data_IF_873977224042
#
_entry.id   IF_873977224042
#
_cell.length_a   1.000
_cell.length_b   1.000
_cell.length_c   1.000
_cell.angle_alpha   90.00
_cell.angle_beta   90.00
_cell.angle_gamma   90.00
#
_symmetry.space_group_name_H-M   'P 1'
#
loop_
_entity.id
_entity.type
_entity.pdbx_description
1 polymer ?
#
# COMPACT_ATOMS: atom_id res chain seq x y z
N UNK A 1 -29.30 1.26 42.68
CA UNK A 1 -28.40 0.97 42.40
C UNK A 1 -28.37 -0.16 41.44
N UNK A 2 -28.61 0.00 40.25
CA UNK A 2 -28.16 -0.37 38.69
C UNK A 2 -28.82 0.18 37.61
N UNK A 3 -27.82 1.48 37.70
CA UNK A 3 -27.81 2.42 36.42
C UNK A 3 -26.53 2.44 35.69
N UNK A 4 -25.28 1.83 36.75
CA UNK A 4 -23.80 2.32 36.37
C UNK A 4 -23.07 0.80 35.22
N UNK A 5 -23.70 -0.43 35.46
CA UNK A 5 -23.03 -1.72 34.97
C UNK A 5 -23.47 -1.28 32.98
N UNK A 6 -24.39 -0.73 32.73
CA UNK A 6 -24.24 -0.67 31.30
C UNK A 6 -23.46 0.36 30.86
N UNK A 7 -22.98 1.59 31.09
CA UNK A 7 -22.28 2.77 30.73
C UNK A 7 -20.63 2.06 30.52
N UNK A 8 -20.45 1.13 31.83
CA UNK A 8 -18.70 0.44 32.24
C UNK A 8 -18.58 -0.42 30.76
N UNK A 9 -20.33 -1.48 31.03
CA UNK A 9 -19.95 -2.50 30.04
C UNK A 9 -19.52 -1.98 28.25
N UNK A 10 -20.03 -1.31 27.86
CA UNK A 10 -19.96 -0.50 26.65
C UNK A 10 -18.57 0.40 26.30
N UNK A 11 -18.12 0.96 27.07
CA UNK A 11 -17.25 1.84 27.28
C UNK A 11 -15.87 0.59 27.36
N UNK A 12 -15.91 -0.38 28.15
CA UNK A 12 -14.77 -1.59 28.23
C UNK A 12 -14.97 -2.30 26.37
N UNK A 13 -15.75 -2.53 25.97
CA UNK A 13 -16.36 -2.93 24.30
C UNK A 13 -15.86 -1.69 23.42
N UNK A 14 -16.06 -0.58 23.64
CA UNK A 14 -15.02 0.39 22.88
C UNK A 14 -13.76 0.90 22.60
N UNK A 15 -13.35 0.40 23.95
CA UNK A 15 -11.85 0.38 23.95
C UNK A 15 -11.40 -0.75 23.20
N UNK A 16 -11.67 -1.80 23.13
CA UNK A 16 -11.36 -3.17 22.85
C UNK A 16 -11.54 -2.80 21.09
N UNK A 17 -12.67 -2.43 20.41
CA UNK A 17 -12.96 -2.17 18.96
C UNK A 17 -11.61 -1.42 18.67
N UNK A 18 -11.44 0.00 19.38
CA UNK A 18 -10.33 1.18 19.30
C UNK A 18 -9.19 -0.06 19.07
N UNK A 19 -9.07 -0.41 19.72
CA UNK A 19 -7.39 -1.57 19.98
C UNK A 19 -7.36 -2.39 18.67
N UNK A 20 -8.12 -3.18 18.32
CA UNK A 20 -8.62 -4.26 17.35
C UNK A 20 -8.02 -3.33 15.96
N UNK A 21 -9.09 -2.44 16.00
CA UNK A 21 -8.62 -1.39 14.47
C UNK A 21 -6.98 -1.00 14.50
N UNK A 22 -6.59 -0.38 15.42
CA UNK A 22 -5.45 0.25 15.79
C UNK A 22 -4.15 -0.99 15.13
N UNK A 23 -4.82 -2.42 15.75
CA UNK A 23 -4.23 -3.23 15.29
C UNK A 23 -3.84 -3.85 13.68
N UNK A 24 -5.24 -4.07 13.36
CA UNK A 24 -5.61 -4.55 11.81
C UNK A 24 -4.82 -3.40 10.99
N UNK A 25 -5.50 -2.26 11.66
CA UNK A 25 -4.80 -0.74 10.15
C UNK A 25 -3.22 -1.16 10.34
N UNK A 26 -2.89 -1.09 11.14
CA UNK A 26 -1.21 -1.23 11.15
C UNK A 26 -1.08 -2.25 10.76
N UNK A 27 -1.09 -3.33 10.59
CA UNK A 27 -1.13 -4.54 9.82
C UNK A 27 -1.08 -4.68 8.38
N UNK A 28 -2.29 -3.89 8.21
CA UNK A 28 -3.23 -3.45 6.25
C UNK A 28 -1.80 -2.38 6.12
N UNK A 29 -1.49 -1.30 6.40
CA UNK A 29 -0.45 -0.08 6.46
C UNK A 29 0.93 -1.07 5.87
N UNK A 30 1.64 -2.00 6.89
CA UNK A 30 2.72 -2.78 6.58
C UNK A 30 2.37 -3.93 5.35
N UNK A 31 1.65 -4.39 5.22
CA UNK A 31 1.20 -5.37 3.87
C UNK A 31 1.30 -4.78 2.29
N UNK A 32 0.31 -3.49 2.53
CA UNK A 32 0.42 -2.71 1.40
C UNK A 32 2.14 -1.96 1.48
N UNK A 33 2.72 -1.45 1.90
CA UNK A 33 3.85 -1.29 1.79
C UNK A 33 5.00 -2.49 0.65
N UNK A 34 4.60 -3.52 1.71
CA UNK A 34 5.63 -4.23 1.15
C UNK A 34 4.92 -4.86 -0.42
N UNK A 35 3.80 -4.98 -1.16
CA UNK A 35 3.18 -4.89 -2.00
C UNK A 35 3.78 -4.10 -3.10
N UNK A 36 3.57 -2.42 -2.64
CA UNK A 36 4.11 -1.24 -2.85
C UNK A 36 5.69 -1.47 -3.72
N UNK A 37 6.43 -1.87 -2.24
CA UNK A 37 7.93 -2.54 -2.83
C UNK A 37 8.22 -3.31 -3.92
N UNK A 38 7.29 -4.76 -3.70
CA UNK A 38 7.40 -5.52 -4.68
C UNK A 38 6.77 -4.77 -6.31
N UNK A 39 5.49 -4.17 -6.22
CA UNK A 39 5.17 -3.74 -7.36
C UNK A 39 6.66 -2.88 -8.14
N UNK A 40 6.99 -2.07 -7.53
CA UNK A 40 8.33 -0.93 -7.69
C UNK A 40 9.39 -1.61 -8.17
N UNK A 41 9.80 -3.04 -7.91
CA UNK A 41 10.57 -3.70 -8.25
C UNK A 41 10.51 -4.58 -9.10
N UNK A 42 9.40 -4.97 -9.53
CA UNK A 42 8.90 -5.61 -10.62
C UNK A 42 8.79 -4.89 -11.77
N UNK A 43 8.33 -3.67 -11.56
CA UNK A 43 8.57 -2.63 -12.61
C UNK A 43 9.94 -2.37 -13.36
N UNK A 44 10.80 -2.09 -12.52
CA UNK A 44 12.19 -2.22 -12.63
C UNK A 44 12.72 -3.04 -13.21
N UNK A 45 12.32 -4.18 -13.25
CA UNK A 45 12.90 -5.39 -13.99
C UNK A 45 12.11 -5.39 -14.99
N UNK A 46 11.17 -5.95 -15.58
CA UNK A 46 10.15 -5.31 -16.61
C UNK A 46 10.95 -4.05 -17.78
N UNK A 47 11.27 -3.48 -16.98
CA UNK A 47 11.51 -2.01 -17.78
C UNK A 47 13.38 -2.24 -18.20
N UNK A 48 13.63 -2.94 -17.55
CA UNK A 48 15.30 -3.53 -18.12
C UNK A 48 15.73 -4.10 -19.03
N UNK A 49 14.63 -5.13 -19.39
CA UNK A 49 14.63 -6.43 -20.63
C UNK A 49 14.61 -5.73 -21.79
N UNK A 50 13.04 -4.97 -21.81
CA UNK A 50 13.06 -4.31 -23.21
C UNK A 50 14.26 -3.07 -23.52
N UNK A 51 14.76 -2.29 -22.70
CA UNK A 51 15.75 -1.45 -23.09
C UNK A 51 17.18 -2.09 -23.92
N UNK A 52 17.54 -3.30 -23.06
CA UNK A 52 18.72 -4.89 -24.19
C UNK A 52 17.86 -5.13 -24.94
N UNK A 53 17.03 -5.19 -25.31
CA UNK A 53 16.23 -6.00 -26.27
C UNK A 53 15.86 -4.86 -27.73
N UNK A 54 15.75 -3.87 -27.39
CA UNK A 54 15.64 -2.57 -27.89
C UNK A 54 17.17 -2.05 -28.58
N UNK A 55 18.05 -2.07 -27.85
CA UNK A 55 19.62 -1.63 -28.56
C UNK A 55 20.04 -2.76 -29.55
N UNK A 56 19.50 -4.38 -28.87
CA UNK A 56 19.68 -5.50 -29.64
C UNK A 56 18.83 -5.64 -31.23
N UNK A 57 18.05 -4.98 -31.38
CA UNK A 57 17.39 -4.96 -32.44
C UNK A 57 17.02 -3.55 -33.09
N UNK A 58 17.75 -2.81 -32.85
CA UNK A 58 17.87 -1.61 -33.47
C UNK A 58 17.26 -1.60 -35.02
N UNK A 59 18.11 -2.20 -35.61
CA UNK A 59 18.11 -2.40 -36.86
C UNK A 59 16.87 -2.72 -37.21
N UNK A 60 16.21 -3.33 -36.55
CA UNK A 60 14.72 -4.12 -36.78
C UNK A 60 13.82 -3.37 -35.96
N UNK A 61 14.11 -1.95 -35.98
CA UNK A 61 12.85 -1.33 -34.97
C UNK A 61 12.83 -1.77 -33.54
N UNK A 62 13.39 -2.00 -32.46
CA UNK A 62 13.38 -2.65 -32.23
C UNK A 62 12.58 -3.57 -31.64
N UNK A 63 11.99 -4.13 -29.85
CA UNK A 63 11.51 -4.54 -30.02
C UNK A 63 10.04 -4.38 -30.55
N UNK A 64 9.57 -3.39 -30.47
CA UNK A 64 8.25 -2.71 -31.44
C UNK A 64 8.36 -3.39 -32.59
N UNK A 65 9.14 -2.73 -33.34
CA UNK A 65 9.46 -2.77 -34.96
C UNK A 65 9.14 -4.65 -35.09
N UNK A 66 10.30 -5.67 -34.18
CA UNK A 66 10.52 -7.14 -34.10
C UNK A 66 9.02 -7.51 -33.91
N UNK A 67 8.60 -6.88 -33.03
CA UNK A 67 6.77 -7.73 -33.36
C UNK A 67 5.61 -6.70 -33.51
N UNK A 68 5.70 -6.08 -34.31
CA UNK A 68 4.47 -5.79 -34.98
C UNK A 68 3.67 -5.45 -33.97
N UNK A 69 4.01 -4.73 -32.48
CA UNK A 69 2.91 -4.03 -31.49
C UNK A 69 2.79 -2.27 -32.68
N UNK A 70 1.29 -2.05 -32.28
CA UNK A 70 0.97 -0.85 -32.48
C UNK A 70 1.22 0.36 -31.01
N UNK A 71 0.80 -0.29 -30.01
CA UNK A 71 1.13 0.34 -29.05
C UNK A 71 2.45 -0.29 -28.42
N UNK A 72 3.83 0.21 -28.42
CA UNK A 72 5.15 0.28 -28.19
C UNK A 72 5.34 1.17 -26.58
N UNK A 73 4.69 1.73 -26.19
CA UNK A 73 5.17 2.96 -24.99
C UNK A 73 4.11 2.54 -24.10
N UNK A 74 4.59 0.96 -23.37
CA UNK A 74 3.88 1.04 -22.11
C UNK A 74 4.26 1.67 -20.80
N UNK A 75 3.91 2.77 -20.84
CA UNK A 75 3.47 3.67 -19.41
C UNK A 75 2.92 3.33 -18.55
N UNK A 76 4.11 2.18 -17.31
CA UNK A 76 3.50 1.93 -15.93
C UNK A 76 4.00 2.82 -15.13
N UNK A 77 2.36 3.47 -14.44
CA UNK A 77 2.79 4.47 -13.63
C UNK A 77 3.37 3.51 -12.26
N UNK A 78 3.95 4.84 -11.73
CA UNK A 78 4.55 4.75 -9.64
C UNK A 78 3.58 4.53 -9.13
N UNK A 79 3.09 3.63 -8.97
CA UNK A 79 1.49 3.77 -7.91
C UNK A 79 2.01 3.42 -6.88
N UNK A 80 3.30 2.38 -6.70
CA UNK A 80 3.84 1.99 -5.55
C UNK A 80 4.25 3.05 -4.42
N UNK A 81 4.63 4.46 -5.15
CA UNK A 81 4.89 5.74 -4.10
C UNK A 81 3.59 6.48 -3.31
N UNK A 82 2.28 5.95 -4.66
CA UNK A 82 1.20 6.44 -3.99
C UNK A 82 1.10 5.92 -2.72
N UNK A 83 0.94 4.30 -3.10
CA UNK A 83 0.60 3.97 -1.94
C UNK A 83 1.07 4.09 -0.72
N UNK A 84 2.40 4.21 -0.89
CA UNK A 84 3.58 4.13 0.76
C UNK A 84 3.03 5.61 1.02
N UNK A 85 2.55 6.65 0.37
CA UNK A 85 2.22 7.71 0.89
C UNK A 85 0.81 7.52 1.77
N UNK A 86 -0.22 7.12 1.47
CA UNK A 86 -1.34 6.47 1.57
C UNK A 86 -1.02 5.29 3.05
N UNK A 87 -0.06 4.76 3.27
CA UNK A 87 -0.02 4.27 4.28
C UNK A 87 1.03 4.60 5.47
N UNK A 88 1.63 5.66 5.20
CA UNK A 88 2.19 6.83 6.11
C UNK A 88 0.69 7.22 6.99
N UNK A 89 -0.02 7.97 5.73
CA UNK A 89 -1.59 8.39 6.43
C UNK A 89 -1.85 7.71 7.54
N UNK A 90 -2.11 6.45 6.72
CA UNK A 90 -2.69 5.45 7.64
C UNK A 90 -2.52 5.10 8.81
N UNK A 91 -0.98 4.80 9.00
CA UNK A 91 -0.06 4.81 10.53
C UNK A 91 -0.70 5.81 11.59
N UNK A 92 -0.71 7.49 10.75
CA UNK A 92 -0.71 8.77 11.41
C UNK A 92 -2.44 8.47 12.39
N UNK A 93 -3.09 7.58 12.08
CA UNK A 93 -4.88 7.79 12.17
C UNK A 93 -4.94 6.72 13.17
N UNK A 94 -4.26 5.68 12.34
CA UNK A 94 -4.24 4.29 13.22
C UNK A 94 -3.63 4.87 14.91
N UNK A 95 -2.76 5.60 14.69
CA UNK A 95 -2.03 5.86 16.48
C UNK A 95 -2.56 6.49 17.32
N UNK A 96 -3.87 5.96 18.32
CA UNK A 96 -4.52 6.08 19.22
C UNK A 96 -3.72 6.41 20.51
N UNK A 97 -3.64 7.51 20.98
CA UNK A 97 -2.73 6.89 22.54
C UNK A 97 -3.60 6.83 23.30
N UNK A 98 -3.21 5.99 24.19
CA UNK A 98 -4.03 5.52 25.41
C UNK A 98 -4.77 6.92 25.94
N UNK A 99 -6.10 6.41 26.03
CA UNK A 99 -7.33 7.00 26.46
C UNK A 99 -7.73 6.99 27.85
N UNK A 100 -6.70 7.86 28.60
CA UNK A 100 -6.95 7.95 29.90
C UNK A 100 -8.07 8.94 30.38
N UNK A 101 -9.14 8.31 30.38
CA UNK A 101 -10.66 8.34 31.48
C UNK A 101 -9.98 8.63 32.66
N UNK A 102 -10.32 10.42 33.26
CA UNK A 102 -10.21 10.98 34.26
C UNK A 102 -11.83 10.75 35.22
N UNK A 103 -12.27 9.71 35.64
CA UNK A 103 -13.63 10.04 36.56
C UNK A 103 -14.09 10.96 37.01
#
# INVERSE_FOLDING_TARGET
>A
MWGAREPIYNLNHIIQLQAIIEIITIETAHALDLLAGQATQMQTAILQHPMVLDYLLAEEGGVCGKLNYSNCCLKIDDSGKIVKQMTVGIRKLAHVPVQTWKG
#
